data_IF_798950646971
#
_entry.id   IF_798950646971
#
_cell.length_a   1.000
_cell.length_b   1.000
_cell.length_c   1.000
_cell.angle_alpha   90.00
_cell.angle_beta   90.00
_cell.angle_gamma   90.00
#
_symmetry.space_group_name_H-M   'P 1'
#
loop_
_entity.id
_entity.type
_entity.pdbx_description
1 polymer ?
#
# COMPACT_ATOMS: atom_id res chain seq x y z
N UNK A 1 -19.20 7.09 8.85
CA UNK A 1 -18.87 6.40 10.41
C UNK A 1 -17.31 6.96 9.96
N UNK A 2 -16.98 8.14 10.63
CA UNK A 2 -15.65 8.50 10.52
C UNK A 2 -14.63 6.99 10.88
N UNK A 3 -13.04 7.50 10.21
CA UNK A 3 -12.15 6.53 10.39
C UNK A 3 -12.18 6.69 11.97
N UNK A 4 -11.46 5.73 12.48
CA UNK A 4 -11.10 6.63 13.79
C UNK A 4 -9.86 7.01 13.66
N UNK A 5 -9.44 8.01 14.35
CA UNK A 5 -7.54 8.26 13.58
C UNK A 5 -6.90 7.58 15.10
N UNK A 6 -6.72 5.86 14.74
CA UNK A 6 -6.05 5.40 15.45
C UNK A 6 -5.29 5.21 15.87
N UNK A 7 -4.08 6.28 14.88
CA UNK A 7 -3.08 6.41 14.38
C UNK A 7 -2.69 8.44 14.62
N UNK A 8 -1.96 8.64 15.01
CA UNK A 8 -1.30 10.01 15.58
C UNK A 8 0.30 10.15 15.28
N UNK A 9 0.97 10.41 13.69
CA UNK A 9 1.98 10.32 13.21
C UNK A 9 2.44 11.80 13.39
N UNK A 10 3.58 11.74 14.38
CA UNK A 10 4.20 13.19 14.36
C UNK A 10 6.00 13.02 14.62
N UNK A 11 6.16 13.34 13.36
CA UNK A 11 7.25 13.04 12.66
C UNK A 11 7.80 11.43 12.79
N UNK A 12 8.74 11.10 13.49
CA UNK A 12 9.42 9.20 13.48
C UNK A 12 8.52 8.74 14.39
N UNK A 13 7.51 9.11 15.26
CA UNK A 13 7.00 8.68 16.20
C UNK A 13 5.50 7.83 16.03
N UNK A 14 5.58 7.13 15.99
CA UNK A 14 3.93 6.74 16.12
C UNK A 14 3.31 6.61 17.16
N UNK A 15 2.14 7.53 17.43
CA UNK A 15 1.26 7.67 18.61
C UNK A 15 -0.38 7.01 18.37
N UNK A 16 -0.49 5.90 19.38
CA UNK A 16 -1.49 5.13 18.76
C UNK A 16 -2.69 6.28 19.93
N UNK A 17 -3.75 6.65 19.01
CA UNK A 17 -5.15 7.36 19.95
C UNK A 17 -5.94 6.24 21.41
N UNK A 18 -4.93 6.15 22.37
CA UNK A 18 -5.48 5.19 23.14
C UNK A 18 -6.73 4.99 23.24
N UNK A 19 -8.07 5.86 23.40
CA UNK A 19 -9.48 5.71 23.79
C UNK A 19 -10.20 5.05 22.41
N UNK A 20 -9.61 5.18 20.95
CA UNK A 20 -9.83 5.27 19.81
C UNK A 20 -9.72 3.45 19.58
N UNK A 21 -8.40 3.32 19.87
CA UNK A 21 -8.49 2.19 20.12
C UNK A 21 -8.90 0.98 21.07
N UNK A 22 -9.12 1.64 22.08
CA UNK A 22 -9.79 1.00 22.93
C UNK A 22 -11.40 0.29 22.94
N UNK A 23 -11.79 1.47 22.03
CA UNK A 23 -13.28 0.84 21.05
C UNK A 23 -13.30 -0.10 20.45
N UNK A 24 -12.11 -0.43 19.50
CA UNK A 24 -11.74 -1.75 19.09
C UNK A 24 -12.00 -2.93 19.91
N UNK A 25 -12.46 -3.92 19.98
CA UNK A 25 -12.03 -5.28 20.73
C UNK A 25 -11.08 -5.77 20.68
N UNK A 26 -10.55 -6.19 19.54
CA UNK A 26 -9.31 -6.78 18.94
C UNK A 26 -8.11 -5.83 19.51
N UNK A 27 -8.47 -5.00 19.42
CA UNK A 27 -6.77 -3.66 19.91
C UNK A 27 -7.38 -4.01 21.08
N UNK A 28 -8.34 -3.14 22.12
CA UNK A 28 -8.63 -3.38 23.39
C UNK A 28 -7.64 -5.32 24.15
N UNK A 29 -8.32 -6.24 23.47
CA UNK A 29 -7.55 -7.48 23.78
C UNK A 29 -6.38 -7.56 23.49
N UNK A 30 -5.37 -7.08 22.72
CA UNK A 30 -3.85 -6.59 22.66
C UNK A 30 -3.24 -6.07 23.62
N UNK A 31 -4.46 -4.54 24.29
CA UNK A 31 -3.67 -3.87 25.02
C UNK A 31 -3.77 -4.64 26.55
N UNK A 32 -5.29 -5.56 26.74
CA UNK A 32 -5.23 -5.77 28.06
C UNK A 32 -4.44 -7.41 28.68
N UNK A 33 -4.08 -8.35 27.47
CA UNK A 33 -3.21 -9.53 27.52
C UNK A 33 -1.68 -9.20 27.91
N UNK A 34 -1.11 -7.60 27.41
CA UNK A 34 0.04 -7.45 27.74
C UNK A 34 0.04 -6.99 29.56
N UNK A 35 0.76 -8.07 30.27
CA UNK A 35 0.92 -7.68 31.47
C UNK A 35 2.06 -7.35 32.26
N UNK A 36 2.87 -6.17 31.13
CA UNK A 36 4.32 -5.83 31.52
C UNK A 36 3.47 -4.62 32.30
N UNK A 37 4.69 -4.82 33.30
CA UNK A 37 4.38 -3.88 34.54
C UNK A 37 4.93 -2.69 34.96
N UNK A 38 4.85 -1.70 34.93
CA UNK A 38 5.36 -0.31 35.62
C UNK A 38 6.30 -0.65 36.43
N UNK A 39 7.58 -0.56 35.90
CA UNK A 39 8.66 -0.46 36.66
C UNK A 39 9.13 0.82 36.45
N UNK A 40 9.14 1.25 35.40
CA UNK A 40 9.97 2.50 34.68
C UNK A 40 8.54 3.83 34.22
N UNK A 41 7.05 3.33 34.56
CA UNK A 41 6.31 4.45 34.11
C UNK A 41 6.12 4.51 32.89
N UNK A 42 6.70 3.33 31.85
CA UNK A 42 6.17 2.99 30.54
C UNK A 42 4.66 1.81 30.29
N UNK A 43 3.73 1.83 30.62
CA UNK A 43 2.25 0.55 30.50
C UNK A 43 2.34 1.01 29.19
N UNK A 44 3.05 -0.81 29.26
CA UNK A 44 2.80 -1.71 28.05
C UNK A 44 3.42 -1.67 26.80
N UNK A 45 4.72 -1.81 26.87
CA UNK A 45 5.61 -1.93 25.65
C UNK A 45 5.12 -2.62 24.78
N UNK A 46 4.76 -4.29 25.24
CA UNK A 46 4.53 -5.35 24.06
C UNK A 46 3.62 -4.91 23.24
N UNK A 47 2.04 -4.63 23.98
CA UNK A 47 1.20 -4.05 23.05
C UNK A 47 1.37 -2.83 21.71
N UNK A 48 1.78 -2.37 22.87
CA UNK A 48 2.66 -0.80 21.56
C UNK A 48 3.21 -1.62 20.50
N UNK A 49 4.11 -2.63 20.46
CA UNK A 49 5.37 -3.15 18.97
C UNK A 49 4.27 -3.98 18.33
N UNK A 50 3.03 -4.28 18.71
CA UNK A 50 2.08 -5.23 18.33
C UNK A 50 1.51 -4.39 17.22
N UNK A 51 0.82 -3.11 17.88
CA UNK A 51 -0.51 -2.35 17.11
C UNK A 51 0.93 -1.27 16.34
N UNK A 52 2.32 -1.38 16.58
CA UNK A 52 3.42 -0.87 15.51
C UNK A 52 3.17 -1.23 14.34
N UNK A 53 3.61 -3.00 14.61
CA UNK A 53 3.74 -3.94 13.65
C UNK A 53 2.58 -3.81 12.47
N UNK A 54 0.88 -3.90 13.01
CA UNK A 54 -0.31 -3.82 12.51
C UNK A 54 -0.45 -2.55 11.61
N UNK A 55 -0.25 -1.33 12.25
CA UNK A 55 -0.03 -0.60 11.01
C UNK A 55 0.98 -0.42 10.07
N UNK A 56 2.28 -0.69 10.25
CA UNK A 56 3.20 -0.92 9.06
C UNK A 56 2.72 -2.17 8.12
N UNK A 57 2.03 -3.39 8.59
CA UNK A 57 1.85 -4.46 7.89
C UNK A 57 0.42 -4.06 6.89
N UNK A 58 -0.01 -3.74 7.34
CA UNK A 58 -1.95 -3.26 7.20
C UNK A 58 -2.76 -2.16 6.58
N UNK A 59 -1.29 -0.86 6.83
CA UNK A 59 -1.97 0.26 6.64
C UNK A 59 -1.48 0.64 5.29
N UNK A 60 -2.57 0.86 4.69
CA UNK A 60 -2.37 1.74 2.89
C UNK A 60 -1.38 2.35 2.89
N UNK A 61 -1.49 3.39 3.59
CA UNK A 61 -0.44 4.66 3.38
C UNK A 61 0.87 4.18 4.59
N UNK A 62 1.42 3.08 4.66
CA UNK A 62 2.44 2.83 5.56
C UNK A 62 3.51 2.61 4.35
N UNK A 63 4.95 3.27 4.54
CA UNK A 63 6.31 2.97 4.02
C UNK A 63 6.28 1.69 2.97
N UNK A 64 5.89 0.57 3.57
CA UNK A 64 6.07 -0.54 3.61
C UNK A 64 5.24 -1.15 2.80
N UNK A 65 3.99 -0.43 2.13
CA UNK A 65 2.85 -1.16 1.46
C UNK A 65 3.53 -1.61 0.28
N UNK A 66 4.39 -1.05 -0.64
CA UNK A 66 5.28 -1.41 -1.79
C UNK A 66 5.48 -2.84 -1.42
N UNK A 67 6.04 -2.93 -0.62
CA UNK A 67 6.69 -4.16 -0.23
C UNK A 67 6.06 -5.45 -0.54
N UNK A 68 7.07 -6.75 -1.55
CA UNK A 68 6.27 -7.67 -0.74
C UNK A 68 5.74 -8.38 0.25
N UNK A 69 4.82 -9.59 0.47
CA UNK A 69 4.77 -10.12 2.01
C UNK A 69 5.73 -10.24 3.24
N UNK A 70 6.68 -10.88 2.41
CA UNK A 70 7.86 -11.44 3.06
C UNK A 70 8.38 -10.39 3.41
N UNK A 71 8.97 -9.22 2.72
CA UNK A 71 9.70 -8.40 3.15
C UNK A 71 9.50 -7.02 3.88
N UNK A 72 7.91 -7.17 3.45
CA UNK A 72 6.76 -6.35 4.30
C UNK A 72 6.79 -6.95 5.55
N UNK A 73 7.08 -8.03 5.90
CA UNK A 73 6.71 -9.16 7.46
C UNK A 73 7.70 -8.50 8.05
N UNK A 74 8.99 -8.81 7.65
CA UNK A 74 10.48 -8.68 7.85
C UNK A 74 11.14 -7.19 8.06
N UNK A 75 10.20 -6.11 7.67
CA UNK A 75 10.46 -4.69 8.00
C UNK A 75 9.53 -4.12 8.56
N UNK A 76 8.50 -4.72 8.74
CA UNK A 76 7.66 -4.33 9.71
C UNK A 76 8.01 -4.71 11.35
N UNK A 77 8.20 -6.21 11.71
CA UNK A 77 8.99 -6.20 12.64
C UNK A 77 10.23 -5.83 13.05
N UNK A 78 10.97 -4.94 12.72
CA UNK A 78 12.31 -4.75 12.61
C UNK A 78 11.85 -3.09 13.36
N UNK A 79 10.75 -2.89 12.67
CA UNK A 79 10.53 -1.45 12.65
C UNK A 79 9.65 -1.49 13.77
N UNK A 80 8.86 -2.38 14.47
CA UNK A 80 7.86 -2.80 15.56
C UNK A 80 9.25 -3.04 16.41
N UNK A 81 10.03 -3.04 16.88
CA UNK A 81 11.15 -3.55 17.96
C UNK A 81 10.70 -5.23 18.11
N UNK A 82 9.77 -5.59 17.47
CA UNK A 82 9.94 -7.24 17.69
C UNK A 82 11.11 -7.93 17.15
N UNK A 83 11.37 -9.44 17.90
CA UNK A 83 12.16 -10.42 17.15
C UNK A 83 12.35 -10.77 15.85
N UNK A 84 13.17 -11.23 15.71
CA UNK A 84 13.40 -11.48 14.08
C UNK A 84 12.53 -12.75 13.56
N UNK A 85 12.67 -13.57 14.65
CA UNK A 85 11.71 -14.63 14.47
C UNK A 85 10.10 -14.85 14.84
N UNK A 86 9.84 -13.25 15.08
CA UNK A 86 8.45 -13.17 15.31
C UNK A 86 7.37 -13.28 14.30
N UNK A 87 6.03 -14.15 14.85
CA UNK A 87 4.93 -14.33 14.08
C UNK A 87 3.61 -13.81 14.85
N UNK A 88 3.01 -13.05 13.87
CA UNK A 88 1.65 -12.60 14.64
C UNK A 88 0.62 -13.64 14.94
N UNK A 89 0.44 -13.98 16.26
CA UNK A 89 -0.86 -15.03 16.93
C UNK A 89 -2.18 -14.60 16.34
N UNK A 90 -2.74 -15.42 16.83
CA UNK A 90 -4.43 -15.31 16.55
C UNK A 90 -4.76 -14.45 17.49
N UNK A 91 -4.49 -13.61 18.30
CA UNK A 91 -5.18 -12.35 18.64
C UNK A 91 -4.33 -10.73 17.63
N UNK A 92 -3.61 -11.30 17.11
CA UNK A 92 -2.47 -10.03 16.33
C UNK A 92 -3.09 -10.20 14.82
N UNK A 93 -3.36 -11.21 14.42
CA UNK A 93 -4.30 -11.57 13.02
C UNK A 93 -5.53 -11.25 13.03
N UNK A 94 -6.48 -10.91 14.62
CA UNK A 94 -7.86 -10.46 14.68
C UNK A 94 -7.23 -9.10 14.35
N UNK A 95 -6.75 -8.53 15.33
CA UNK A 95 -6.27 -7.28 15.16
C UNK A 95 -6.09 -6.46 13.73
N UNK A 96 -5.10 -7.30 13.44
CA UNK A 96 -5.17 -7.04 11.62
C UNK A 96 -6.39 -6.81 10.73
N UNK A 97 -7.01 -7.97 11.33
CA UNK A 97 -7.94 -7.97 10.57
C UNK A 97 -9.20 -6.86 10.01
N UNK A 98 -9.52 -6.69 12.07
CA UNK A 98 -9.96 -5.36 12.41
C UNK A 98 -9.54 -4.32 11.56
N UNK A 99 -8.28 -3.52 11.78
CA UNK A 99 -7.70 -2.39 10.94
C UNK A 99 -7.67 -2.39 9.45
N UNK A 100 -7.68 -4.01 9.05
CA UNK A 100 -8.20 -3.51 7.36
C UNK A 100 -9.71 -3.28 6.99
N UNK A 101 -10.52 -4.04 8.14
CA UNK A 101 -12.10 -3.93 7.55
C UNK A 101 -12.37 -2.25 7.95
N UNK A 102 -12.04 -1.60 9.07
CA UNK A 102 -11.59 -0.11 9.57
C UNK A 102 -11.18 0.93 8.41
N UNK A 103 -10.24 0.88 7.81
CA UNK A 103 -9.90 1.45 6.80
C UNK A 103 -10.56 0.65 5.33
N UNK A 104 -11.38 0.19 5.58
CA UNK A 104 -12.41 -0.38 4.06
C UNK A 104 -13.30 0.41 3.48
N UNK A 105 -12.72 1.31 2.37
CA UNK A 105 -13.85 2.26 2.16
C UNK A 105 -13.71 1.63 0.35
N UNK A 106 -14.12 2.18 -0.46
CA UNK A 106 -14.46 1.97 -1.72
C UNK A 106 -13.27 2.39 -2.41
N UNK A 107 -13.14 3.68 -2.03
CA UNK A 107 -12.11 4.31 -3.07
C UNK A 107 -10.22 3.78 -2.80
N UNK A 108 -10.03 3.23 -1.39
CA UNK A 108 -8.83 2.21 -0.36
C UNK A 108 -8.78 1.12 -1.46
N UNK A 109 -10.33 0.59 -1.76
CA UNK A 109 -10.41 -0.94 -2.61
C UNK A 109 -9.97 -0.67 -4.51
N UNK A 110 -10.31 0.70 -4.61
CA UNK A 110 -10.05 0.74 -6.15
C UNK A 110 -8.69 1.06 -6.31
N UNK A 111 -8.07 1.55 -5.44
CA UNK A 111 -6.48 1.83 -5.38
C UNK A 111 -5.52 0.89 -5.33
N UNK A 112 -6.20 -0.19 -4.53
CA UNK A 112 -5.67 -1.31 -4.25
C UNK A 112 -5.29 -2.64 -5.11
N UNK A 113 -7.02 -2.74 -6.07
CA UNK A 113 -7.01 -3.19 -7.48
C UNK A 113 -6.22 -2.57 -8.21
N UNK A 114 -6.28 -1.25 -8.38
CA UNK A 114 -5.65 -0.80 -9.49
C UNK A 114 -3.91 -0.68 -9.11
N UNK A 115 -3.28 -1.22 -8.26
CA UNK A 115 -1.88 -1.36 -7.49
C UNK A 115 -1.67 -2.49 -8.16
N UNK A 116 -2.55 -3.59 -7.95
CA UNK A 116 -2.14 -5.08 -7.90
C UNK A 116 -2.44 -4.98 -9.32
N UNK A 117 -3.39 -4.71 -10.48
CA UNK A 117 -3.17 -4.42 -11.79
C UNK A 117 -1.68 -3.82 -12.47
N UNK A 118 -1.39 -2.98 -12.29
CA UNK A 118 -0.36 -2.58 -12.00
C UNK A 118 1.15 -3.25 -12.06
N UNK A 119 1.22 -4.01 -11.03
CA UNK A 119 2.45 -4.81 -10.60
C UNK A 119 2.59 -5.87 -11.76
N UNK A 120 1.16 -6.74 -11.87
CA UNK A 120 0.75 -7.56 -12.53
C UNK A 120 1.56 -7.23 -14.13
N UNK A 121 0.83 -6.15 -14.57
CA UNK A 121 0.99 -5.87 -15.84
C UNK A 121 2.76 -5.71 -16.51
N UNK A 122 2.85 -5.03 -15.21
CA UNK A 122 5.34 -4.82 -15.34
C UNK A 122 5.47 -6.18 -15.08
N UNK A 123 5.05 -7.05 -14.35
CA UNK A 123 5.76 -8.75 -14.95
C UNK A 123 5.37 -9.05 -16.46
N UNK A 124 4.15 -9.05 -16.76
CA UNK A 124 4.10 -9.45 -17.91
C UNK A 124 4.56 -8.64 -18.68
N UNK A 125 5.29 -7.12 -18.77
CA UNK A 125 5.54 -6.44 -19.58
C UNK A 125 7.21 -6.79 -19.61
N UNK A 126 8.02 -7.38 -18.35
CA UNK A 126 8.92 -7.39 -18.51
C UNK A 126 9.32 -9.22 -18.96
N UNK A 127 8.23 -10.03 -18.84
CA UNK A 127 8.18 -11.59 -19.45
C UNK A 127 8.03 -11.50 -20.90
N UNK A 128 7.60 -10.24 -21.45
CA UNK A 128 7.27 -10.14 -23.08
C UNK A 128 8.82 -9.70 -23.27
N UNK A 129 9.07 -8.92 -22.87
CA UNK A 129 10.84 -8.08 -23.19
C UNK A 129 11.65 -9.08 -23.23
N UNK A 130 11.42 -10.13 -22.23
CA UNK A 130 12.39 -11.10 -22.46
C UNK A 130 12.09 -12.80 -23.57
N UNK A 131 11.15 -12.59 -23.88
CA UNK A 131 10.87 -13.64 -25.05
C UNK A 131 10.95 -12.72 -26.15
N UNK A 132 10.81 -11.30 -26.49
CA UNK A 132 11.16 -10.90 -27.70
C UNK A 132 12.75 -10.75 -27.96
N UNK A 133 13.35 -10.65 -26.42
CA UNK A 133 15.50 -10.41 -26.89
C UNK A 133 15.45 -12.22 -27.01
N UNK A 134 14.71 -13.06 -26.69
CA UNK A 134 15.10 -14.49 -27.14
C UNK A 134 14.80 -14.99 -28.69
N UNK A 135 13.38 -14.64 -28.87
CA UNK A 135 13.30 -14.67 -30.64
C UNK A 135 14.11 -13.31 -31.12
N UNK A 136 14.67 -12.70 -31.23
CA UNK A 136 15.70 -11.72 -31.72
C UNK A 136 17.05 -12.58 -31.83
N UNK A 137 17.23 -12.88 -30.47
CA UNK A 137 18.66 -13.75 -30.52
C UNK A 137 18.69 -15.27 -31.35
N UNK A 138 17.55 -15.59 -31.57
CA UNK A 138 17.52 -17.10 -32.41
C UNK A 138 17.14 -16.36 -33.75
N UNK A 139 16.20 -15.59 -34.11
CA UNK A 139 16.62 -14.66 -35.74
C UNK A 139 17.92 -14.42 -36.02
N UNK A 140 18.33 -13.67 -35.13
CA UNK A 140 19.66 -13.76 -35.47
C UNK A 140 21.06 -14.81 -35.63
N UNK A 141 20.25 -15.81 -34.75
CA UNK A 141 21.56 -16.99 -35.15
C UNK A 141 20.89 -17.55 -36.31
N UNK A 142 19.70 -17.72 -36.80
CA UNK A 142 19.01 -18.28 -37.89
C UNK A 142 19.89 -17.12 -39.43
N UNK A 143 19.43 -15.89 -38.75
CA UNK A 143 20.26 -14.85 -40.10
C UNK A 143 21.21 -15.01 -40.36
N UNK A 144 22.66 -15.51 -39.70
CA UNK A 144 24.10 -15.97 -39.82
C UNK A 144 24.30 -17.73 -40.61
N UNK A 145 23.40 -18.27 -40.24
CA UNK A 145 23.16 -19.65 -40.77
C UNK A 145 22.53 -19.27 -42.48
N UNK A 146 21.34 -18.18 -42.69
CA UNK A 146 20.86 -18.12 -43.40
C UNK A 146 21.59 -17.22 -44.92
N UNK A 147 22.76 -16.93 -44.61
CA UNK A 147 23.72 -15.65 -44.77
C UNK A 147 24.36 -16.71 -45.86
N UNK A 148 24.64 -17.99 -45.73
CA UNK A 148 25.20 -19.13 -46.80
C UNK A 148 24.72 -19.10 -47.87
N UNK A 149 23.08 -18.91 -47.96
CA UNK A 149 22.42 -19.20 -49.58
C UNK A 149 21.17 -18.49 -49.61
N UNK A 150 20.66 -18.18 -50.94
CA UNK A 150 19.99 -16.90 -51.26
C UNK A 150 18.51 -17.36 -51.86
N UNK A 151 17.93 -16.17 -51.19
CA UNK A 151 16.59 -15.42 -51.86
C UNK A 151 15.19 -16.00 -50.74
N UNK A 152 14.91 -15.43 -50.07
CA UNK A 152 13.48 -15.08 -49.27
C UNK A 152 12.98 -13.87 -49.10
N UNK A 153 13.48 -12.20 -49.52
CA UNK A 153 13.42 -11.12 -48.86
C UNK A 153 12.29 -10.82 -48.62
N UNK A 154 10.64 -11.30 -49.27
CA UNK A 154 9.99 -10.52 -49.34
C UNK A 154 8.20 -10.32 -48.37
N UNK A 155 8.76 -11.89 -47.88
CA UNK A 155 7.64 -12.10 -46.86
C UNK A 155 8.48 -11.72 -45.73
N UNK A 156 9.07 -11.17 -45.21
CA UNK A 156 9.86 -10.58 -43.96
C UNK A 156 9.78 -9.37 -44.47
N UNK A 157 8.96 -8.84 -44.96
CA UNK A 157 8.71 -7.25 -44.82
C UNK A 157 7.57 -7.33 -44.28
N UNK A 158 6.62 -8.41 -44.46
CA UNK A 158 4.93 -8.31 -43.86
C UNK A 158 5.07 -8.22 -42.86
N UNK A 159 5.52 -9.19 -41.88
CA UNK A 159 5.61 -9.48 -40.70
C UNK A 159 6.18 -8.63 -39.76
N UNK A 160 7.42 -7.82 -40.32
CA UNK A 160 7.62 -6.70 -39.61
C UNK A 160 7.01 -5.88 -39.68
N UNK A 161 6.05 -5.92 -40.49
CA UNK A 161 5.32 -4.26 -40.52
C UNK A 161 4.08 -4.51 -39.52
N UNK A 162 3.60 -5.64 -39.67
CA UNK A 162 2.65 -6.10 -38.28
C UNK A 162 3.27 -6.04 -37.22
N UNK A 163 4.42 -6.73 -36.57
CA UNK A 163 5.17 -6.03 -35.77
C UNK A 163 5.52 -4.51 -35.43
N UNK A 164 5.34 -4.05 -35.98
CA UNK A 164 5.71 -2.20 -35.85
C UNK A 164 4.40 -1.71 -35.31
N UNK A 165 3.49 -2.18 -36.14
CA UNK A 165 1.77 -1.87 -36.00
C UNK A 165 1.67 -2.26 -34.49
N UNK A 166 1.26 -3.47 -33.75
CA UNK A 166 1.62 -3.92 -32.64
C UNK A 166 2.28 -3.07 -31.68
N UNK A 167 3.73 -2.81 -32.05
CA UNK A 167 4.21 -1.86 -30.64
C UNK A 167 3.82 -0.63 -30.84
N UNK A 168 3.29 0.53 -31.74
CA UNK A 168 2.24 1.25 -31.88
C UNK A 168 1.28 1.25 -31.01
N UNK A 169 0.85 0.20 -31.20
CA UNK A 169 -0.41 0.21 -30.27
C UNK A 169 -0.01 0.02 -28.43
N UNK A 170 0.93 -0.82 -28.21
CA UNK A 170 1.59 -1.40 -26.95
C UNK A 170 1.91 0.17 -26.64
N UNK A 171 2.28 1.03 -27.16
CA UNK A 171 2.66 2.45 -27.15
C UNK A 171 1.92 3.54 -26.93
N UNK A 172 0.43 3.09 -27.49
CA UNK A 172 -0.48 4.20 -27.28
C UNK A 172 -0.94 3.72 -25.75
N UNK A 173 -1.15 2.12 -25.32
CA UNK A 173 -1.96 1.82 -24.35
C UNK A 173 -0.98 2.37 -23.02
N UNK A 174 0.53 2.15 -23.39
CA UNK A 174 1.24 2.96 -22.02
C UNK A 174 1.62 4.62 -22.05
N UNK A 175 0.82 5.05 -22.80
CA UNK A 175 0.47 6.49 -22.72
C UNK A 175 -1.16 6.77 -21.80
N UNK A 176 -1.91 5.73 -22.07
CA UNK A 176 -3.16 5.77 -21.42
C UNK A 176 -2.94 5.32 -19.65
N UNK A 177 -2.00 4.32 -19.75
CA UNK A 177 -2.27 3.99 -18.35
C UNK A 177 -1.02 5.39 -17.61
N UNK A 178 -0.23 5.88 -18.22
CA UNK A 178 0.11 7.42 -17.65
C UNK A 178 -0.52 8.11 -17.01
N UNK A 179 -1.65 8.47 -18.03
CA UNK A 179 -2.75 9.80 -17.94
C UNK A 179 -3.55 8.60 -16.18
N UNK A 180 -4.03 7.29 -16.22
CA UNK A 180 -4.18 7.05 -15.54
C UNK A 180 -3.71 6.86 -13.77
N UNK A 181 -2.22 6.96 -13.94
CA UNK A 181 -2.05 7.29 -12.96
C UNK A 181 -1.99 8.63 -11.84
N UNK A 182 -1.74 9.62 -13.29
CA UNK A 182 -1.88 11.11 -13.08
C UNK A 182 -3.23 10.71 -12.42
N UNK A 183 -4.14 10.22 -12.68
CA UNK A 183 -5.76 10.42 -12.49
C UNK A 183 -5.78 9.48 -10.61
N UNK A 184 -4.73 8.88 -10.50
CA UNK A 184 -4.94 8.51 -9.14
C UNK A 184 -4.10 9.11 -8.54
N UNK A 185 -3.11 10.06 -8.86
CA UNK A 185 -2.30 10.79 -8.09
C UNK A 185 -3.38 12.14 -7.25
N UNK A 186 -4.38 12.36 -8.60
CA UNK A 186 -5.35 13.34 -7.93
C UNK A 186 -6.46 12.82 -7.23
N UNK A 187 -6.93 11.16 -7.10
CA UNK A 187 -7.71 10.56 -6.23
C UNK A 187 -6.74 10.34 -4.99
N UNK A 188 -5.59 9.95 -4.90
CA UNK A 188 -4.96 10.13 -3.38
C UNK A 188 -5.10 11.67 -2.64
N UNK A 189 -4.73 12.79 -3.44
CA UNK A 189 -5.35 13.99 -3.19
C UNK A 189 -6.56 14.23 -2.25
N UNK A 190 -7.46 13.78 -3.34
CA UNK A 190 -8.90 13.77 -2.86
C UNK A 190 -9.22 12.95 -1.76
N UNK A 191 -8.80 11.48 -1.61
CA UNK A 191 -8.78 11.15 -0.36
C UNK A 191 -8.24 11.76 1.34
N UNK A 192 -7.14 12.49 0.92
CA UNK A 192 -6.53 13.31 1.98
C UNK A 192 -7.30 14.68 2.15
N UNK A 193 -8.14 15.31 1.35
CA UNK A 193 -9.74 16.27 1.81
C UNK A 193 -10.39 15.38 2.50
N UNK A 194 -11.08 14.32 1.53
CA UNK A 194 -12.77 13.29 2.41
C UNK A 194 -12.18 13.11 3.47
N UNK A 195 -10.98 12.70 4.06
CA UNK A 195 -10.57 12.52 5.15
C UNK A 195 -10.40 13.29 6.11
N UNK A 196 -9.80 14.49 5.63
CA UNK A 196 -9.70 16.05 6.32
C UNK A 196 -11.36 16.34 6.37
N UNK A 197 -11.82 16.13 5.71
CA UNK A 197 -13.19 16.56 6.11
C UNK A 197 -14.25 16.14 6.79
N UNK A 198 -13.95 14.38 6.80
CA UNK A 198 -14.58 14.13 7.97
C UNK A 198 -14.20 14.35 9.08
N UNK A 199 -12.98 14.54 9.24
CA UNK A 199 -12.73 14.89 10.61
C UNK A 199 -13.12 16.59 10.94
N UNK A 200 -13.55 17.00 10.23
CA UNK A 200 -14.21 18.43 10.44
C UNK A 200 -15.72 18.70 10.93
N UNK A 201 -16.25 17.49 11.09
CA UNK A 201 -18.25 17.73 10.63
C UNK A 201 -18.18 17.20 12.14
N UNK A 202 -17.70 18.05 13.31
CA UNK A 202 -17.77 17.41 14.63
C UNK A 202 -16.94 17.81 15.77
N UNK A 203 -16.11 19.38 15.31
CA UNK A 203 -15.72 20.37 15.98
C UNK A 203 -17.09 21.04 16.01
N UNK A 204 -18.05 21.13 17.39
CA UNK A 204 -18.81 22.16 17.88
C UNK A 204 -17.61 23.15 18.39
N UNK A 205 -17.29 23.89 17.82
CA UNK A 205 -16.53 24.88 19.06
C UNK A 205 -17.58 25.53 19.96
N UNK A 206 -17.15 25.36 20.94
CA UNK A 206 -17.76 25.89 22.22
C UNK A 206 -18.04 27.25 21.77
N UNK A 207 -19.20 27.87 21.73
CA UNK A 207 -19.53 29.41 21.83
C UNK A 207 -19.12 29.67 23.07
N UNK A 208 -18.49 30.99 23.20
CA UNK A 208 -18.40 31.98 24.15
C UNK A 208 -19.97 31.51 24.95
N UNK A 209 -19.85 30.65 26.47
CA UNK A 209 -20.67 31.22 27.48
C UNK A 209 -20.17 31.98 28.03
N UNK A 210 -20.86 32.82 28.61
CA UNK A 210 -20.80 34.01 29.29
C UNK A 210 -20.39 33.46 31.04
N UNK A 211 -18.97 33.93 31.29
CA UNK A 211 -18.86 33.19 32.75
C UNK A 211 -20.02 34.03 34.00
N UNK A 212 -19.78 33.24 34.53
CA UNK A 212 -21.34 33.65 35.81
C UNK A 212 -20.66 34.80 36.67
N UNK A 213 -21.36 35.46 36.69
CA UNK A 213 -20.90 36.87 37.24
C UNK A 213 -20.68 36.99 38.78
N UNK A 214 -20.15 35.69 39.44
CA UNK A 214 -19.90 35.72 41.12
C UNK A 214 -18.26 35.62 41.33
N UNK A 215 -17.29 36.12 40.45
CA UNK A 215 -16.03 35.85 40.80
C UNK A 215 -15.56 37.34 40.12
N UNK A 216 -15.39 38.56 40.69
CA UNK A 216 -15.08 40.13 40.63
C UNK A 216 -15.71 40.69 41.69
#
# INVERSE_FOLDING_TARGET
MRLPKILIVRGDDIKFNKDELRTIKEFRTLIERDKSKKEDGEDKQYAKRELTYVYFYCDYTSPYVNLGEEQRHQQSIKSAGLHDAWKPDKMVREAMKAYENIQYTPAIRSIREIRETLATSYEIAKIFNQQNKNILAGMQAKLNDFRSDNIKAAELAADNQLLIKNMNDTIKMLSDVEKAIKNCDTIEERIIEEVAEQNIRGGQALGNRELPEDQR
#
